data_IF_181129984143
#
_entry.id   IF_181129984143
#
_cell.length_a   1.000
_cell.length_b   1.000
_cell.length_c   1.000
_cell.angle_alpha   90.00
_cell.angle_beta   90.00
_cell.angle_gamma   90.00
#
_symmetry.space_group_name_H-M   'P 1'
#
loop_
_entity.id
_entity.type
_entity.pdbx_description
1 polymer ?
#
# COMPACT_ATOMS: atom_id res chain seq x y z
N UNK A 1 9.97 -42.32 59.52
CA UNK A 1 9.56 -41.27 59.34
C UNK A 1 10.10 -40.17 58.26
N UNK A 2 11.73 -39.55 58.29
CA UNK A 2 12.27 -39.15 57.47
C UNK A 2 12.24 -39.23 56.14
N UNK A 3 12.54 -40.66 55.97
CA UNK A 3 12.37 -41.09 54.66
C UNK A 3 10.97 -41.02 53.79
N UNK A 4 10.25 -41.45 54.63
CA UNK A 4 8.60 -41.42 53.55
C UNK A 4 8.54 -40.43 53.43
N UNK A 5 8.84 -39.18 54.27
CA UNK A 5 8.67 -37.84 53.89
C UNK A 5 9.48 -37.00 52.23
N UNK A 6 10.63 -37.37 52.53
CA UNK A 6 11.66 -37.44 51.52
C UNK A 6 11.28 -37.58 50.50
N UNK A 7 10.56 -39.37 50.60
CA UNK A 7 10.46 -39.29 48.98
C UNK A 7 9.29 -39.03 48.49
N UNK A 8 7.82 -38.54 49.48
CA UNK A 8 6.66 -38.12 48.78
C UNK A 8 7.16 -36.64 48.08
N UNK A 9 8.06 -35.96 48.92
CA UNK A 9 8.65 -34.47 48.72
C UNK A 9 8.63 -34.62 47.17
N UNK A 10 9.83 -35.70 46.44
CA UNK A 10 10.64 -36.22 45.25
C UNK A 10 9.60 -36.26 44.65
N UNK A 11 8.64 -37.29 44.61
CA UNK A 11 7.29 -37.07 43.77
C UNK A 11 6.83 -36.30 43.22
N UNK A 12 6.30 -34.95 44.27
CA UNK A 12 5.65 -33.79 44.88
C UNK A 12 6.49 -32.94 42.99
N UNK A 13 7.74 -32.67 43.59
CA UNK A 13 8.82 -31.76 42.95
C UNK A 13 8.55 -32.62 41.49
N UNK A 14 8.72 -34.06 40.81
CA UNK A 14 9.00 -34.58 39.71
C UNK A 14 7.82 -34.67 38.78
N UNK A 15 6.29 -34.13 40.14
CA UNK A 15 5.09 -33.98 39.23
C UNK A 15 4.96 -32.69 39.13
N UNK A 16 5.29 -31.79 39.87
CA UNK A 16 5.14 -30.16 39.69
C UNK A 16 6.36 -29.80 38.26
N UNK A 17 7.39 -30.13 37.79
CA UNK A 17 8.26 -30.30 37.09
C UNK A 17 7.62 -30.52 35.95
N UNK A 18 7.27 -31.82 35.78
CA UNK A 18 6.11 -32.25 34.75
C UNK A 18 5.14 -31.31 34.32
N UNK A 19 4.23 -30.83 35.18
CA UNK A 19 3.25 -29.58 35.20
C UNK A 19 3.87 -28.60 34.36
N UNK A 20 5.10 -27.99 35.24
CA UNK A 20 5.34 -26.79 34.60
C UNK A 20 5.94 -27.24 33.15
N UNK A 21 6.63 -28.03 33.18
CA UNK A 21 7.06 -28.53 31.59
C UNK A 21 6.11 -28.22 30.58
N UNK A 22 4.93 -28.88 30.79
CA UNK A 22 3.95 -28.78 30.00
C UNK A 22 3.19 -27.91 29.91
N UNK A 23 2.91 -26.89 31.30
CA UNK A 23 2.62 -25.74 31.26
C UNK A 23 3.50 -24.42 30.06
N UNK A 24 4.54 -24.56 30.11
CA UNK A 24 5.58 -23.60 29.63
C UNK A 24 5.47 -24.30 27.74
N UNK A 25 5.29 -25.35 27.20
CA UNK A 25 5.09 -25.96 26.16
C UNK A 25 4.04 -25.25 25.44
N UNK A 26 2.79 -25.38 26.21
CA UNK A 26 1.65 -25.14 25.86
C UNK A 26 1.76 -23.11 26.14
N UNK A 27 2.22 -22.62 27.34
CA UNK A 27 2.29 -21.51 26.59
C UNK A 27 3.45 -20.60 25.60
N UNK A 28 4.35 -21.65 25.16
CA UNK A 28 4.92 -21.30 24.05
C UNK A 28 4.43 -21.09 22.85
N UNK A 29 3.44 -22.92 22.53
CA UNK A 29 2.57 -22.47 21.56
C UNK A 29 1.31 -22.09 21.03
N UNK A 30 1.00 -21.47 22.05
CA UNK A 30 -0.05 -20.23 22.33
C UNK A 30 0.63 -19.14 21.85
N UNK A 31 1.91 -18.42 22.52
CA UNK A 31 2.47 -17.65 22.06
C UNK A 31 2.85 -17.31 20.70
N UNK A 32 3.11 -18.87 19.54
CA UNK A 32 3.66 -18.60 18.84
C UNK A 32 2.54 -18.46 17.44
N UNK A 33 1.28 -19.28 17.74
CA UNK A 33 0.10 -19.13 17.25
C UNK A 33 -0.49 -17.46 17.21
N UNK A 34 -0.96 -17.21 18.41
CA UNK A 34 -1.06 -15.69 18.50
C UNK A 34 -0.30 -14.83 17.81
N UNK A 35 1.05 -14.75 17.89
CA UNK A 35 2.38 -13.89 16.92
C UNK A 35 1.85 -14.54 15.40
N UNK A 36 1.42 -15.47 14.92
CA UNK A 36 1.37 -15.85 13.82
C UNK A 36 -0.25 -15.43 12.97
N UNK A 37 -0.89 -15.29 13.91
CA UNK A 37 -2.38 -14.83 13.58
C UNK A 37 -2.42 -12.92 13.26
N UNK A 38 -1.46 -12.61 15.05
CA UNK A 38 -1.19 -11.23 14.59
C UNK A 38 -0.28 -10.37 13.34
N UNK A 39 0.61 -11.58 12.37
CA UNK A 39 1.96 -11.40 11.59
C UNK A 39 0.48 -11.10 10.38
N UNK A 40 -0.48 -12.40 10.12
CA UNK A 40 -0.83 -12.60 8.74
C UNK A 40 -2.13 -11.37 8.97
N UNK A 41 -3.05 -10.75 9.87
CA UNK A 41 -3.33 -9.75 9.71
C UNK A 41 -2.79 -8.31 9.63
N UNK A 42 -1.97 -8.06 10.06
CA UNK A 42 -0.79 -6.69 9.72
C UNK A 42 -0.68 -6.82 8.47
N UNK A 43 -0.01 -8.36 7.69
CA UNK A 43 0.13 -8.19 6.70
C UNK A 43 -1.15 -8.07 5.42
N UNK A 44 -2.06 -8.17 5.64
CA UNK A 44 -3.82 -8.39 4.81
C UNK A 44 -3.42 -7.31 5.13
N UNK A 45 -3.58 -6.45 6.35
CA UNK A 45 -4.26 -4.62 6.22
C UNK A 45 -3.21 -4.16 5.47
N UNK A 46 -1.81 -4.39 5.55
CA UNK A 46 -0.81 -3.92 4.75
C UNK A 46 -1.20 -4.10 3.53
N UNK A 47 -1.30 -5.11 3.18
CA UNK A 47 -1.61 -5.27 1.73
C UNK A 47 -2.81 -4.52 1.31
N UNK A 48 -4.41 -4.85 1.78
CA UNK A 48 -5.13 -3.98 1.18
C UNK A 48 -4.79 -2.65 1.46
N UNK A 49 -4.31 -1.78 2.15
CA UNK A 49 -3.60 -0.44 1.88
C UNK A 49 -3.02 -0.19 0.52
N UNK A 50 -1.57 -0.92 0.37
CA UNK A 50 -0.82 -1.11 -0.98
C UNK A 50 -1.85 -0.98 -2.19
N UNK A 51 -2.74 -1.94 -2.62
CA UNK A 51 -3.99 -2.74 -3.52
C UNK A 51 -4.62 -1.16 -3.26
N UNK A 52 -5.16 -0.11 -2.72
CA UNK A 52 -6.14 0.92 -2.52
C UNK A 52 -5.16 1.46 -2.85
N UNK A 53 -3.82 2.19 -2.71
CA UNK A 53 -3.15 2.70 -3.34
C UNK A 53 -3.09 2.70 -4.86
N UNK A 54 -2.62 1.54 -4.82
CA UNK A 54 -2.54 0.82 -6.60
C UNK A 54 -3.54 1.15 -7.52
N UNK A 55 -4.96 1.10 -7.29
CA UNK A 55 -6.40 1.20 -7.59
C UNK A 55 -6.38 2.58 -7.98
N UNK A 56 -6.05 3.86 -6.88
CA UNK A 56 -5.99 4.82 -7.07
C UNK A 56 -5.29 5.55 -7.97
N UNK A 57 -4.02 5.30 -8.13
CA UNK A 57 -2.81 5.87 -9.09
C UNK A 57 -3.22 4.85 -10.55
N UNK A 58 -3.69 4.04 -10.28
CA UNK A 58 -4.12 3.55 -11.94
C UNK A 58 -4.99 4.02 -12.40
N UNK A 59 -6.12 4.53 -10.91
CA UNK A 59 -7.43 5.55 -12.07
C UNK A 59 -6.77 6.66 -12.42
N UNK A 60 -6.10 7.25 -11.98
CA UNK A 60 -5.54 8.38 -12.63
C UNK A 60 -4.80 8.34 -13.57
N UNK A 61 -3.76 7.30 -13.49
CA UNK A 61 -3.31 6.69 -14.85
C UNK A 61 -4.56 6.60 -16.28
N UNK A 62 -4.97 5.84 -16.23
CA UNK A 62 -6.13 5.80 -17.14
C UNK A 62 -7.16 7.23 -17.43
N UNK A 63 -7.32 8.20 -16.63
CA UNK A 63 -8.36 9.77 -16.74
C UNK A 63 -6.92 10.28 -17.21
N UNK A 64 -5.34 10.17 -17.11
CA UNK A 64 -4.46 11.53 -17.45
C UNK A 64 -4.36 11.06 -19.19
N UNK A 65 -4.27 9.30 -19.42
CA UNK A 65 -3.95 9.19 -20.65
C UNK A 65 -4.99 9.30 -21.63
N UNK A 66 -6.24 9.20 -21.02
CA UNK A 66 -7.20 9.71 -22.24
C UNK A 66 -7.55 10.81 -22.33
N UNK A 67 -7.49 11.85 -21.14
CA UNK A 67 -6.94 13.04 -21.31
C UNK A 67 -6.14 13.57 -22.22
N UNK A 68 -4.97 12.67 -22.06
CA UNK A 68 -3.55 13.14 -23.49
C UNK A 68 -4.31 12.76 -24.49
N UNK A 69 -4.83 11.79 -25.03
CA UNK A 69 -5.05 11.35 -25.98
C UNK A 69 -6.13 12.00 -27.07
N UNK A 70 -6.83 12.99 -26.12
CA UNK A 70 -7.68 13.79 -26.50
C UNK A 70 -7.18 15.25 -26.92
N UNK A 71 -6.29 15.60 -26.41
CA UNK A 71 -5.40 16.23 -26.16
C UNK A 71 -4.39 16.30 -27.55
N UNK A 72 -3.98 15.58 -27.70
CA UNK A 72 -2.83 15.15 -28.72
C UNK A 72 -3.60 14.92 -30.25
N UNK A 73 -5.19 14.78 -30.11
CA UNK A 73 -5.85 14.84 -31.11
C UNK A 73 -6.67 16.59 -31.37
N UNK A 74 -6.45 16.98 -30.55
CA UNK A 74 -7.06 18.83 -30.62
C UNK A 74 -6.28 19.49 -31.60
N UNK A 75 -6.89 20.25 -31.95
CA UNK A 75 -6.36 21.50 -33.24
C UNK A 75 -5.33 22.52 -32.13
N UNK A 76 -4.67 22.35 -33.54
CA UNK A 76 -2.92 23.06 -33.02
C UNK A 76 -3.31 24.44 -32.22
N UNK A 77 -4.54 25.44 -32.42
CA UNK A 77 -4.68 26.46 -31.17
C UNK A 77 -4.73 26.18 -30.12
N UNK A 78 -5.76 25.21 -30.33
CA UNK A 78 -6.10 24.49 -28.51
C UNK A 78 -4.97 24.02 -28.07
N UNK A 79 -3.80 23.13 -28.62
CA UNK A 79 -3.13 22.98 -27.87
C UNK A 79 -1.69 24.18 -27.22
N UNK A 80 -1.80 25.34 -28.00
CA UNK A 80 -1.25 25.94 -28.02
C UNK A 80 -1.50 26.67 -26.55
N UNK A 81 -3.26 26.89 -26.34
CA UNK A 81 -3.40 27.84 -25.55
C UNK A 81 -3.40 26.65 -24.37
N UNK A 82 -3.47 25.71 -24.35
CA UNK A 82 -3.24 24.88 -23.33
C UNK A 82 -1.76 23.96 -22.87
N UNK A 83 -0.37 24.85 -23.73
CA UNK A 83 0.83 24.69 -23.61
C UNK A 83 0.92 24.40 -21.98
N UNK A 84 1.07 25.29 -20.93
CA UNK A 84 0.82 25.04 -19.79
C UNK A 84 0.78 24.13 -18.60
N UNK A 85 -0.48 22.98 -19.17
CA UNK A 85 -1.00 21.83 -19.07
C UNK A 85 0.16 20.50 -19.42
N UNK A 86 0.62 20.96 -20.26
CA UNK A 86 1.66 19.89 -20.91
C UNK A 86 2.24 19.42 -19.81
N UNK A 87 2.65 19.76 -18.69
CA UNK A 87 3.51 19.18 -17.66
C UNK A 87 2.36 17.65 -16.75
N UNK A 88 1.58 18.10 -16.68
CA UNK A 88 0.22 16.97 -16.62
C UNK A 88 0.62 15.76 -17.08
N UNK A 89 1.56 15.47 -18.68
CA UNK A 89 1.63 14.71 -19.56
C UNK A 89 2.80 13.90 -19.58
N UNK A 90 4.09 15.23 -19.40
CA UNK A 90 5.44 15.27 -19.54
C UNK A 90 5.93 14.51 -17.71
N UNK A 91 5.07 15.46 -17.37
CA UNK A 91 5.91 15.02 -16.09
C UNK A 91 5.30 14.32 -14.80
N UNK A 92 3.54 14.82 -14.36
CA UNK A 92 2.62 14.09 -13.93
C UNK A 92 2.63 12.78 -13.95
N UNK A 93 2.07 12.17 -15.48
CA UNK A 93 1.62 11.10 -16.09
C UNK A 93 3.06 10.02 -15.69
N UNK A 94 4.13 10.02 -15.98
CA UNK A 94 5.17 9.13 -15.55
C UNK A 94 5.09 9.51 -14.51
N UNK A 95 5.45 10.63 -13.68
CA UNK A 95 5.26 9.74 -12.22
C UNK A 95 4.18 8.53 -11.67
N UNK A 96 3.06 9.36 -12.03
CA UNK A 96 2.15 8.38 -11.39
C UNK A 96 2.67 7.27 -12.00
N UNK A 97 3.03 6.80 -13.35
CA UNK A 97 3.57 5.38 -13.84
C UNK A 97 4.76 4.73 -13.06
N UNK A 98 5.33 5.43 -12.62
CA UNK A 98 6.39 4.78 -11.78
C UNK A 98 5.37 4.64 -10.29
N UNK A 99 4.88 5.71 -9.39
CA UNK A 99 4.42 5.12 -8.26
C UNK A 99 3.22 3.45 -8.41
N UNK A 100 2.42 3.44 -9.91
CA UNK A 100 1.95 2.11 -9.94
C UNK A 100 2.99 1.19 -9.85
N UNK A 101 4.43 1.35 -10.41
CA UNK A 101 4.97 -0.11 -10.59
C UNK A 101 5.90 0.06 -9.01
N UNK A 102 5.76 0.97 -8.51
CA UNK A 102 6.01 1.14 -6.84
C UNK A 102 5.08 0.17 -6.26
N UNK A 103 4.13 0.83 -6.45
CA UNK A 103 2.97 -0.28 -5.79
C UNK A 103 2.77 -1.66 -6.01
N UNK A 104 3.17 -2.07 -7.15
CA UNK A 104 2.90 -3.49 -7.76
C UNK A 104 4.30 -4.39 -7.05
N UNK A 105 5.62 -3.75 -7.17
CA UNK A 105 6.82 -4.34 -6.62
C UNK A 105 6.45 -4.59 -4.85
N UNK A 106 5.94 -3.48 -4.75
CA UNK A 106 5.73 -3.78 -2.65
C UNK A 106 4.83 -4.61 -2.79
N UNK A 107 3.42 -4.46 -3.49
CA UNK A 107 2.59 -5.97 -3.22
C UNK A 107 3.06 -7.40 -3.07
N UNK A 108 4.06 -7.23 -4.27
CA UNK A 108 4.64 -8.50 -4.74
C UNK A 108 5.87 -8.73 -3.32
N UNK A 109 6.58 -8.09 -2.66
CA UNK A 109 7.35 -8.08 -1.76
C UNK A 109 6.39 -8.59 -0.42
N UNK A 110 5.69 -7.85 -0.03
CA UNK A 110 5.07 -8.00 1.12
C UNK A 110 3.94 -9.17 0.65
N UNK A 111 3.60 -9.77 0.21
CA UNK A 111 2.83 -11.27 -0.16
C UNK A 111 3.89 -12.47 -0.56
N UNK A 112 5.46 -11.93 -0.23
CA UNK A 112 5.94 -13.13 -0.41
C UNK A 112 6.24 -13.39 0.87
N UNK A 113 6.60 -12.56 1.84
CA UNK A 113 6.67 -12.78 3.46
C UNK A 113 6.10 -13.97 3.64
N UNK A 114 7.37 -14.95 4.43
CA UNK A 114 7.44 -15.78 5.49
C UNK A 114 7.21 -15.63 6.87
N UNK A 115 6.49 -15.97 7.73
CA UNK A 115 6.15 -16.11 8.77
C UNK A 115 7.59 -15.04 9.62
N UNK A 116 8.36 -16.13 9.88
CA UNK A 116 10.00 -16.14 9.97
C UNK A 116 11.05 -14.70 9.95
N UNK A 117 11.12 -14.08 8.63
CA UNK A 117 11.61 -12.89 8.04
C UNK A 117 10.57 -11.66 7.66
N UNK A 118 9.33 -12.00 7.74
CA UNK A 118 8.14 -11.06 7.77
C UNK A 118 8.06 -10.25 9.36
N UNK A 119 7.88 -10.79 10.21
CA UNK A 119 7.65 -9.98 11.54
C UNK A 119 8.69 -8.75 11.46
N UNK A 120 10.04 -9.24 10.93
CA UNK A 120 11.19 -8.33 11.07
C UNK A 120 10.90 -7.17 10.31
N UNK A 121 10.43 -7.43 9.24
CA UNK A 121 10.50 -6.68 7.83
C UNK A 121 9.24 -5.99 7.98
N UNK A 122 7.94 -6.41 8.92
CA UNK A 122 6.69 -5.27 9.10
C UNK A 122 6.77 -4.47 10.07
N UNK A 123 7.77 -5.05 11.25
CA UNK A 123 7.99 -3.70 12.57
C UNK A 123 8.58 -3.03 11.79
N UNK A 124 10.06 -3.21 11.13
CA UNK A 124 11.29 -2.18 10.48
C UNK A 124 10.38 -1.45 9.55
N UNK A 125 9.64 -1.88 8.48
CA UNK A 125 9.24 -0.91 7.17
C UNK A 125 7.49 -0.57 7.31
N UNK A 126 6.96 -1.01 8.03
CA UNK A 126 5.49 -0.68 7.94
C UNK A 126 5.14 0.41 7.96
N UNK A 127 5.96 1.63 9.01
CA UNK A 127 5.69 2.96 8.84
C UNK A 127 6.34 3.60 7.80
N UNK A 128 7.69 2.97 6.85
CA UNK A 128 7.90 3.31 5.68
C UNK A 128 6.86 3.70 4.65
N UNK A 129 6.33 2.37 4.63
CA UNK A 129 5.10 1.93 3.64
C UNK A 129 3.92 2.78 3.79
N UNK A 130 3.16 3.30 4.86
CA UNK A 130 2.43 3.79 5.62
C UNK A 130 2.95 5.01 4.99
N UNK A 131 3.78 5.67 4.78
CA UNK A 131 4.48 7.33 4.87
C UNK A 131 4.00 7.00 2.88
N UNK A 132 4.61 6.13 2.31
CA UNK A 132 5.06 6.45 1.11
C UNK A 132 3.08 6.31 0.17
N UNK A 133 2.14 5.46 0.67
CA UNK A 133 0.64 5.28 0.21
C UNK A 133 0.40 6.59 0.66
N UNK A 134 0.73 7.27 2.20
CA UNK A 134 -0.07 8.36 2.44
C UNK A 134 0.38 9.41 1.26
N UNK A 135 1.63 9.86 1.07
CA UNK A 135 2.25 10.48 -0.27
C UNK A 135 1.88 10.19 -1.86
N UNK A 136 1.77 9.01 -1.60
CA UNK A 136 1.04 8.72 -3.03
C UNK A 136 -0.86 9.24 -3.36
N UNK A 137 -1.41 9.13 -2.12
CA UNK A 137 -2.53 9.45 -1.41
C UNK A 137 -3.00 10.91 -2.20
N UNK A 138 -1.87 11.85 -1.51
CA UNK A 138 -1.92 13.30 -1.81
C UNK A 138 -1.63 13.80 -2.88
N UNK A 139 -0.77 12.81 -3.61
CA UNK A 139 -0.12 13.06 -5.08
C UNK A 139 -1.26 12.83 -6.25
N UNK A 140 -2.21 11.86 -5.76
CA UNK A 140 -3.70 11.50 -6.65
C UNK A 140 -4.48 12.99 -6.24
N UNK A 141 -4.88 13.27 -4.83
CA UNK A 141 -6.11 14.52 -4.65
C UNK A 141 -5.44 15.49 -5.75
N UNK A 142 -4.18 15.71 -5.73
CA UNK A 142 -3.65 16.52 -6.53
C UNK A 142 -3.37 16.89 -7.99
N UNK A 143 -3.59 15.39 -8.47
CA UNK A 143 -3.80 15.51 -9.64
C UNK A 143 -4.99 15.43 -10.22
N UNK A 144 -5.97 15.26 -9.28
CA UNK A 144 -7.54 15.24 -9.72
C UNK A 144 -7.93 16.40 -9.86
N UNK A 145 -7.84 17.50 -9.36
CA UNK A 145 -7.86 18.70 -9.19
C UNK A 145 -7.32 19.24 -10.30
N UNK A 146 -5.92 19.00 -10.82
CA UNK A 146 -5.34 19.72 -12.13
C UNK A 146 -5.97 18.81 -13.63
N UNK A 147 -6.37 17.75 -13.48
CA UNK A 147 -7.24 16.90 -14.25
C UNK A 147 -8.53 17.54 -14.75
N UNK A 148 -9.59 17.85 -13.81
CA UNK A 148 -10.71 18.45 -13.54
C UNK A 148 -10.30 20.02 -14.44
N UNK A 149 -9.53 20.32 -13.99
CA UNK A 149 -8.83 21.83 -14.79
C UNK A 149 -8.87 21.80 -15.41
N UNK A 150 -7.77 21.02 -16.57
CA UNK A 150 -7.13 20.97 -17.59
C UNK A 150 -8.56 20.49 -18.69
N UNK A 151 -10.07 19.61 -18.27
CA UNK A 151 -10.82 19.16 -18.85
C UNK A 151 -11.77 19.95 -19.06
N UNK A 152 -11.62 21.06 -18.12
CA UNK A 152 -12.89 21.97 -18.74
C UNK A 152 -12.07 23.24 -19.66
N UNK A 153 -10.78 23.40 -19.00
CA UNK A 153 -10.13 24.68 -20.25
C UNK A 153 -9.96 23.96 -21.34
N UNK A 154 -9.89 22.44 -21.95
CA UNK A 154 -9.66 22.10 -22.77
C UNK A 154 -11.00 22.45 -23.51
N UNK A 155 -12.75 22.01 -22.59
CA UNK A 155 -13.50 22.10 -23.34
C UNK A 155 -14.08 23.89 -23.62
N UNK A 156 -13.38 24.91 -23.00
CA UNK A 156 -13.67 26.36 -23.22
C UNK A 156 -13.12 26.66 -24.73
N UNK A 157 -11.43 26.28 -24.51
CA UNK A 157 -10.70 26.51 -25.80
C UNK A 157 -10.77 25.93 -27.28
N UNK A 158 -11.45 24.95 -26.94
CA UNK A 158 -12.08 23.99 -28.21
C UNK A 158 -13.31 24.76 -28.40
N UNK A 159 -14.13 25.47 -27.83
CA UNK A 159 -15.74 26.14 -27.94
C UNK A 159 -15.14 27.13 -28.98
N UNK A 160 -14.11 27.94 -28.09
CA UNK A 160 -13.50 29.44 -28.35
C UNK A 160 -13.29 29.29 -29.81
N UNK A 161 -12.60 27.72 -30.20
CA UNK A 161 -11.40 27.89 -31.96
C UNK A 161 -12.80 28.06 -32.67
N UNK A 162 -13.89 26.87 -32.25
CA UNK A 162 -15.01 26.83 -32.74
C UNK A 162 -15.65 27.87 -33.64
N UNK A 163 -16.10 28.93 -32.38
CA UNK A 163 -16.63 29.91 -32.05
C UNK A 163 -15.68 30.89 -33.23
N UNK A 164 -14.21 31.18 -33.23
CA UNK A 164 -13.52 32.31 -34.13
C UNK A 164 -13.18 31.56 -35.62
N UNK A 165 -13.85 30.36 -35.87
CA UNK A 165 -13.43 29.57 -36.94
C UNK A 165 -15.21 29.66 -37.97
N UNK A 166 -15.99 30.43 -37.31
CA UNK A 166 -17.27 30.58 -38.00
C UNK A 166 -17.58 32.12 -38.06
#
# INVERSE_FOLDING_TARGET
MALAVSALSFIAAAWAAWVSHRMLAQERDVRKDERRITFERERSELLEVINTSRMLLEQTRLRIGALKSRFDAAPQPVRTLLGNYAGLFTEFLPRVEVGVRQCNALWDEVAAWDQDKGIYALVHHQARYRKLVNDDQLAHDSGVLLLAACEEKMAKATAHVSHAAR
#
